data_IF_382742170852
#
_entry.id   IF_382742170852
#
_cell.length_a   1.000
_cell.length_b   1.000
_cell.length_c   1.000
_cell.angle_alpha   90.00
_cell.angle_beta   90.00
_cell.angle_gamma   90.00
#
_symmetry.space_group_name_H-M   'P 1'
#
loop_
_entity.id
_entity.type
_entity.pdbx_description
1 polymer ?
#
# COMPACT_ATOMS: atom_id res chain seq x y z
N UNK A 1 40.96 -4.92 47.49
CA UNK A 1 40.09 -4.48 48.60
C UNK A 1 40.42 -3.23 48.77
N UNK A 2 39.51 -2.38 49.25
CA UNK A 2 39.53 -0.60 49.40
C UNK A 2 39.87 -0.89 50.85
N UNK A 3 40.64 0.00 51.26
CA UNK A 3 41.61 0.74 52.31
C UNK A 3 40.07 1.35 53.07
N UNK A 4 40.03 1.14 54.16
CA UNK A 4 39.35 2.09 55.52
C UNK A 4 39.09 3.12 54.69
N UNK A 5 38.44 4.46 54.94
CA UNK A 5 38.02 5.44 54.74
C UNK A 5 37.87 6.00 53.86
N UNK A 6 38.27 5.46 52.60
CA UNK A 6 37.98 5.70 50.89
C UNK A 6 36.44 5.41 50.15
N UNK A 7 35.37 4.90 51.43
CA UNK A 7 33.95 4.87 51.03
C UNK A 7 33.09 4.24 51.88
N UNK A 8 33.46 4.75 53.14
CA UNK A 8 33.13 4.45 54.72
C UNK A 8 33.89 3.32 55.07
N UNK A 9 33.41 2.95 56.79
CA UNK A 9 34.03 1.91 57.16
C UNK A 9 34.08 0.38 56.85
N UNK A 10 35.17 -0.16 56.68
CA UNK A 10 34.96 -1.59 56.50
C UNK A 10 34.54 -2.47 57.45
N UNK A 11 34.02 -3.91 58.03
CA UNK A 11 34.05 -4.41 59.25
C UNK A 11 32.83 -4.01 59.98
N UNK A 12 31.30 -3.98 58.98
CA UNK A 12 30.33 -3.14 59.95
C UNK A 12 29.09 -4.19 60.36
N UNK A 13 28.49 -3.83 61.29
CA UNK A 13 27.68 -4.40 62.37
C UNK A 13 26.42 -3.80 62.33
N UNK A 14 25.22 -4.78 63.01
CA UNK A 14 24.33 -4.17 63.86
C UNK A 14 23.66 -5.21 65.26
N UNK A 15 23.44 -4.85 65.78
CA UNK A 15 22.70 -5.35 66.90
C UNK A 15 20.93 -5.58 66.73
N UNK A 16 20.31 -6.32 67.43
CA UNK A 16 19.41 -6.50 67.03
C UNK A 16 18.70 -7.66 65.65
N UNK A 17 17.66 -7.17 65.34
CA UNK A 17 17.20 -8.00 64.31
C UNK A 17 17.98 -8.00 63.12
N UNK A 18 17.53 -8.77 62.18
CA UNK A 18 18.08 -8.79 60.65
C UNK A 18 17.84 -6.85 59.92
N UNK A 19 19.11 -6.43 59.60
CA UNK A 19 18.64 -4.88 59.16
C UNK A 19 19.79 -4.65 58.68
N UNK A 20 20.20 -3.81 57.62
CA UNK A 20 21.05 -2.77 57.02
C UNK A 20 21.88 -2.66 58.02
N UNK A 21 23.68 -3.50 57.94
CA UNK A 21 24.54 -3.04 58.66
C UNK A 21 25.41 -1.98 58.63
N UNK A 22 25.01 -0.62 59.42
CA UNK A 22 26.10 0.50 59.65
C UNK A 22 26.51 1.01 60.60
N UNK A 23 26.67 0.42 61.58
CA UNK A 23 27.92 0.98 62.88
C UNK A 23 29.42 -0.05 62.11
N UNK A 24 30.43 0.39 62.38
CA UNK A 24 31.89 -0.02 62.41
C UNK A 24 32.14 0.23 63.99
N UNK A 25 33.85 -1.09 64.10
CA UNK A 25 34.68 -0.86 65.49
C UNK A 25 35.81 -1.30 64.89
N UNK A 26 36.78 -0.70 65.38
CA UNK A 26 38.13 -0.49 65.21
C UNK A 26 38.77 -1.33 63.95
N UNK A 27 38.10 -0.81 63.25
CA UNK A 27 38.20 -1.41 61.64
C UNK A 27 38.67 -3.40 61.87
N UNK A 28 37.50 -3.81 62.49
CA UNK A 28 37.57 -5.24 62.73
C UNK A 28 37.19 -6.31 61.72
N UNK A 29 37.66 -7.20 61.33
CA UNK A 29 36.92 -7.96 60.29
C UNK A 29 36.27 -9.63 60.95
N UNK A 30 34.86 -9.46 60.27
CA UNK A 30 33.94 -10.35 60.80
C UNK A 30 34.02 -11.10 60.33
N UNK A 31 34.81 -11.86 59.30
CA UNK A 31 35.00 -12.93 58.75
C UNK A 31 34.14 -13.61 57.82
N UNK A 32 33.01 -12.35 57.64
CA UNK A 32 32.47 -12.84 56.19
C UNK A 32 32.26 -12.56 54.77
N UNK A 33 32.87 -13.68 54.03
CA UNK A 33 33.21 -13.52 52.98
C UNK A 33 31.87 -14.16 51.72
N UNK A 34 31.96 -13.00 50.71
CA UNK A 34 31.33 -13.39 49.30
C UNK A 34 31.61 -14.53 49.35
N UNK A 35 30.83 -15.58 48.99
CA UNK A 35 30.58 -16.22 47.87
C UNK A 35 30.91 -15.54 46.62
N UNK A 36 31.83 -15.49 45.67
CA UNK A 36 31.59 -15.06 44.82
C UNK A 36 31.60 -16.14 43.23
N UNK A 37 30.72 -16.43 42.18
CA UNK A 37 31.00 -16.74 41.41
C UNK A 37 30.79 -15.83 39.95
N UNK A 38 31.94 -15.84 39.08
CA UNK A 38 32.20 -15.28 37.82
C UNK A 38 31.19 -15.93 36.87
N UNK A 39 30.32 -16.77 36.86
CA UNK A 39 29.97 -17.54 35.39
C UNK A 39 29.04 -18.52 36.41
N UNK A 40 27.58 -18.19 36.27
CA UNK A 40 26.68 -19.83 36.11
C UNK A 40 26.64 -20.88 34.96
N UNK A 41 27.65 -20.92 34.26
CA UNK A 41 28.07 -21.92 33.25
C UNK A 41 27.64 -21.27 32.04
N UNK A 42 28.64 -21.63 30.55
CA UNK A 42 27.52 -21.11 29.92
C UNK A 42 26.39 -21.30 29.29
N UNK A 43 25.99 -20.18 28.43
CA UNK A 43 24.21 -20.23 28.38
C UNK A 43 24.22 -21.11 27.11
N UNK A 44 23.86 -22.26 27.08
CA UNK A 44 23.38 -23.15 26.25
C UNK A 44 21.98 -23.43 25.84
N UNK A 45 21.12 -21.84 26.01
CA UNK A 45 19.58 -22.39 25.64
C UNK A 45 19.46 -21.39 24.50
N UNK A 46 18.33 -22.31 23.41
CA UNK A 46 18.34 -21.61 22.50
C UNK A 46 17.58 -20.60 22.35
N UNK A 47 17.11 -19.53 21.86
CA UNK A 47 15.84 -18.25 21.78
C UNK A 47 14.91 -19.25 21.02
N UNK A 48 13.89 -18.38 21.45
CA UNK A 48 12.25 -18.81 21.46
C UNK A 48 11.37 -17.65 20.51
N UNK A 49 10.47 -17.85 19.71
CA UNK A 49 9.54 -16.81 19.09
C UNK A 49 8.47 -16.29 20.37
N UNK A 50 8.08 -15.41 20.95
CA UNK A 50 6.76 -15.53 21.65
C UNK A 50 6.25 -14.50 20.79
N UNK A 51 6.37 -13.63 20.00
CA UNK A 51 4.88 -12.91 19.67
C UNK A 51 5.74 -12.84 18.26
N UNK A 52 4.48 -12.79 16.70
CA UNK A 52 5.06 -12.54 15.83
C UNK A 52 3.60 -11.47 15.30
N UNK A 53 3.83 -10.45 14.40
CA UNK A 53 2.74 -9.68 13.92
C UNK A 53 3.24 -9.76 12.48
N UNK A 54 2.10 -9.72 11.07
CA UNK A 54 1.02 -10.01 11.52
C UNK A 54 1.05 -11.91 11.78
N UNK A 55 0.01 -11.98 12.20
CA UNK A 55 -0.49 -13.09 12.62
C UNK A 55 -0.26 -14.26 11.66
N UNK A 56 -0.03 -15.66 11.82
CA UNK A 56 -0.27 -16.96 10.87
C UNK A 56 -1.64 -16.82 10.34
N UNK A 57 -1.35 -17.02 8.50
CA UNK A 57 -2.65 -17.02 7.96
C UNK A 57 -3.69 -15.68 8.12
N UNK A 58 -3.45 -14.36 8.71
CA UNK A 58 -4.28 -13.31 8.41
C UNK A 58 -4.21 -12.63 7.38
N UNK A 59 -5.76 -12.51 6.46
CA UNK A 59 -5.65 -12.20 5.86
C UNK A 59 -6.40 -10.13 5.75
N UNK A 60 -6.37 -9.43 4.80
CA UNK A 60 -6.97 -8.11 5.06
C UNK A 60 -5.86 -7.43 5.55
N UNK A 61 -4.37 -8.13 5.63
CA UNK A 61 -3.03 -7.24 5.83
C UNK A 61 -2.98 -5.79 4.95
N UNK A 62 -2.94 -4.82 5.55
CA UNK A 62 -2.31 -3.82 4.98
C UNK A 62 -0.95 -4.27 3.83
N UNK A 63 -0.83 -3.59 2.73
CA UNK A 63 0.36 -3.23 2.26
C UNK A 63 1.41 -2.56 1.75
N UNK A 64 1.03 -1.57 3.57
CA UNK A 64 2.23 -1.02 4.05
C UNK A 64 2.60 -1.31 5.53
N UNK A 65 2.42 -2.51 5.87
CA UNK A 65 2.25 -3.45 6.86
C UNK A 65 4.11 -3.84 6.97
N UNK A 66 4.10 -3.40 8.25
CA UNK A 66 5.99 -4.17 8.98
C UNK A 66 5.67 -5.51 9.49
N UNK A 67 6.64 -6.14 9.76
CA UNK A 67 6.86 -7.66 9.90
C UNK A 67 7.66 -7.54 11.63
N UNK A 68 6.88 -7.97 12.21
CA UNK A 68 7.64 -8.13 13.88
C UNK A 68 7.52 -9.17 13.89
N UNK A 69 9.16 -9.72 15.28
CA UNK A 69 9.07 -11.26 15.40
C UNK A 69 9.90 -10.73 16.80
N UNK A 70 9.29 -11.15 18.29
CA UNK A 70 9.68 -11.09 20.02
C UNK A 70 10.46 -12.04 20.25
N UNK A 71 11.53 -12.38 20.22
CA UNK A 71 11.62 -13.45 21.02
C UNK A 71 12.11 -13.19 22.77
N UNK A 72 12.16 -14.93 23.45
CA UNK A 72 12.04 -14.79 24.73
C UNK A 72 13.06 -14.05 25.09
N UNK A 73 14.51 -13.83 24.85
CA UNK A 73 15.45 -13.47 25.25
C UNK A 73 16.30 -12.44 24.42
N UNK A 74 17.61 -11.98 24.82
CA UNK A 74 17.92 -10.85 24.12
C UNK A 74 18.80 -11.65 22.47
N UNK A 75 18.47 -11.10 21.89
CA UNK A 75 19.60 -11.72 20.35
C UNK A 75 20.88 -10.83 20.08
N UNK A 76 21.31 -11.53 19.74
CA UNK A 76 22.97 -10.54 19.01
C UNK A 76 22.21 -10.69 17.41
N UNK A 77 22.32 -8.74 17.53
CA UNK A 77 21.75 -8.11 16.21
C UNK A 77 22.60 -7.99 15.32
N UNK A 78 23.63 -8.46 15.16
CA UNK A 78 24.39 -8.56 14.21
C UNK A 78 24.03 -10.28 13.06
N UNK A 79 23.51 -10.94 14.17
CA UNK A 79 22.74 -12.11 13.41
C UNK A 79 21.35 -11.99 13.19
N UNK A 80 20.56 -10.70 13.13
CA UNK A 80 19.66 -10.53 12.42
C UNK A 80 19.73 -9.24 11.17
N UNK A 81 19.58 -9.90 10.39
CA UNK A 81 19.64 -8.87 8.58
C UNK A 81 18.84 -9.74 7.67
N UNK A 82 18.93 -9.29 6.58
CA UNK A 82 18.48 -9.45 5.15
C UNK A 82 19.10 -11.15 5.26
N UNK A 83 19.44 -11.84 5.28
CA UNK A 83 20.16 -12.99 5.44
C UNK A 83 19.21 -14.18 5.85
N UNK A 84 18.78 -13.31 7.16
CA UNK A 84 18.29 -14.91 8.55
C UNK A 84 17.10 -13.98 8.78
N UNK A 85 16.40 -13.24 8.03
CA UNK A 85 14.89 -12.43 8.49
C UNK A 85 14.70 -11.98 7.29
N UNK A 86 13.42 -13.15 6.11
CA UNK A 86 13.22 -12.59 5.42
C UNK A 86 11.71 -12.39 5.00
N UNK A 87 11.24 -11.92 4.23
CA UNK A 87 9.90 -12.03 3.29
C UNK A 87 9.67 -11.64 1.97
N UNK A 88 9.19 -12.80 1.57
CA UNK A 88 9.13 -14.04 0.86
C UNK A 88 7.56 -13.63 -0.68
N UNK A 89 7.88 -13.54 -1.51
CA UNK A 89 6.12 -13.46 -2.09
C UNK A 89 5.78 -14.96 -2.18
N UNK A 90 4.27 -15.09 -3.00
CA UNK A 90 4.02 -16.37 -3.36
C UNK A 90 5.11 -17.00 -4.67
N UNK A 91 5.29 -16.16 -5.55
CA UNK A 91 6.81 -17.11 -6.34
C UNK A 91 7.61 -17.43 -5.76
N UNK A 92 8.01 -17.41 -4.53
CA UNK A 92 9.16 -17.59 -3.56
C UNK A 92 10.17 -16.48 -3.88
N UNK A 93 10.11 -15.40 -4.85
CA UNK A 93 10.79 -14.37 -4.91
C UNK A 93 10.84 -12.95 -3.77
N UNK A 94 12.53 -12.69 -3.22
CA UNK A 94 12.31 -12.26 -1.88
C UNK A 94 12.00 -10.32 -2.15
N UNK A 95 11.31 -10.18 -0.71
CA UNK A 95 10.58 -8.71 -1.10
C UNK A 95 11.88 -7.72 -0.38
N UNK A 96 12.22 -7.37 -0.88
CA UNK A 96 13.60 -6.18 -0.32
C UNK A 96 12.73 -5.42 0.78
N UNK A 97 13.29 -5.52 2.08
CA UNK A 97 13.38 -4.71 3.44
C UNK A 97 14.20 -4.16 3.99
N UNK A 98 13.49 -3.01 5.26
CA UNK A 98 15.06 -2.75 6.15
C UNK A 98 14.84 -3.87 7.22
N UNK A 99 15.75 -3.87 8.26
CA UNK A 99 15.81 -4.72 9.29
C UNK A 99 16.44 -4.23 10.53
N UNK A 100 15.55 -4.18 11.73
CA UNK A 100 16.19 -3.60 12.61
C UNK A 100 15.72 -4.43 13.64
N UNK A 101 16.40 -4.41 14.97
CA UNK A 101 16.36 -4.92 16.24
C UNK A 101 16.44 -3.99 17.28
N UNK A 102 15.34 -4.14 17.93
CA UNK A 102 15.27 -3.47 19.64
C UNK A 102 15.44 -4.05 20.70
N UNK A 103 16.63 -4.11 21.63
CA UNK A 103 16.84 -4.34 22.35
C UNK A 103 16.00 -4.73 23.27
N UNK A 104 15.48 -3.65 23.90
CA UNK A 104 14.96 -3.10 24.88
C UNK A 104 13.98 -4.35 25.22
N UNK A 105 12.93 -4.77 23.75
CA UNK A 105 12.32 -5.34 23.97
C UNK A 105 12.21 -6.16 23.26
N UNK A 106 13.23 -7.00 22.52
CA UNK A 106 13.61 -7.86 21.93
C UNK A 106 13.31 -8.01 20.62
N UNK A 107 12.51 -7.05 19.82
CA UNK A 107 11.31 -7.25 18.68
C UNK A 107 12.49 -6.96 17.50
N UNK A 108 12.36 -7.86 16.71
CA UNK A 108 13.17 -7.80 15.47
C UNK A 108 11.81 -7.02 14.65
N UNK A 109 11.84 -6.09 13.37
CA UNK A 109 11.29 -5.46 12.31
C UNK A 109 11.79 -5.72 11.32
N UNK A 110 10.94 -6.08 10.39
CA UNK A 110 11.42 -5.93 8.85
C UNK A 110 9.99 -4.82 8.20
N UNK A 111 10.84 -4.21 7.52
CA UNK A 111 10.17 -3.06 6.67
C UNK A 111 10.18 -2.88 5.66
N UNK A 112 8.98 -3.21 4.20
CA UNK A 112 9.31 -3.42 3.61
C UNK A 112 9.77 -2.26 2.45
N UNK A 113 10.84 -1.82 1.45
CA UNK A 113 10.85 -0.64 1.21
C UNK A 113 9.67 -0.15 0.05
N UNK A 114 9.01 -1.45 -0.37
CA UNK A 114 7.40 -0.85 -1.04
C UNK A 114 6.72 -1.62 -0.98
N UNK A 115 5.86 -0.54 -0.85
CA UNK A 115 4.35 -1.10 -0.86
C UNK A 115 3.96 -2.60 -0.89
N UNK A 116 3.62 -3.47 -0.53
CA UNK A 116 3.24 -4.85 -0.74
C UNK A 116 2.49 -4.99 -1.70
N UNK A 117 1.78 -5.87 -2.77
CA UNK A 117 1.01 -6.42 -3.64
C UNK A 117 -0.23 -6.96 -3.06
N UNK A 118 -1.30 -6.44 -3.45
CA UNK A 118 -2.33 -6.46 -3.05
C UNK A 118 -3.10 -8.02 -3.11
N UNK A 119 -3.35 -8.70 -2.62
CA UNK A 119 -4.47 -9.80 -3.01
C UNK A 119 -3.07 -10.78 -2.81
N UNK A 120 -2.17 -11.15 -2.19
CA UNK A 120 -0.67 -10.93 -2.25
C UNK A 120 -0.60 -12.38 -0.94
N UNK A 121 -0.33 -14.00 -1.11
CA UNK A 121 0.32 -14.29 0.00
C UNK A 121 2.02 -14.05 -0.25
N UNK A 122 2.58 -13.80 1.46
CA UNK A 122 4.05 -13.32 1.86
C UNK A 122 4.03 -14.69 2.64
N UNK A 123 4.82 -14.79 2.80
CA UNK A 123 5.98 -15.55 3.77
C UNK A 123 6.76 -14.80 4.64
N UNK A 124 6.69 -14.90 6.09
CA UNK A 124 8.25 -14.38 6.75
C UNK A 124 9.08 -15.97 7.12
N UNK A 125 10.13 -15.45 6.94
CA UNK A 125 10.90 -16.75 7.65
C UNK A 125 12.37 -16.34 8.40
N UNK A 126 12.08 -16.43 9.38
CA UNK A 126 13.46 -16.32 10.65
C UNK A 126 13.76 -17.85 10.87
N UNK A 127 15.40 -17.39 10.12
CA UNK A 127 16.31 -18.42 9.59
C UNK A 127 16.99 -19.15 11.73
N UNK A 128 16.65 -20.55 11.46
CA UNK A 128 17.01 -21.18 12.51
C UNK A 128 17.93 -22.43 11.95
N UNK A 129 18.32 -23.10 13.04
CA UNK A 129 18.53 -24.81 12.90
C UNK A 129 20.44 -24.29 12.69
N UNK A 130 20.96 -25.74 11.89
CA UNK A 130 22.37 -26.28 12.14
C UNK A 130 23.32 -25.20 11.39
N UNK A 131 22.72 -24.73 10.29
CA UNK A 131 23.26 -24.01 9.40
C UNK A 131 23.47 -22.61 9.09
N UNK A 132 24.27 -21.58 8.90
CA UNK A 132 24.28 -20.47 9.17
C UNK A 132 24.07 -19.99 7.63
N UNK A 133 23.24 -18.89 7.14
CA UNK A 133 22.92 -17.85 8.54
C UNK A 133 21.62 -18.07 8.78
N UNK A 134 21.87 -17.73 10.23
CA UNK A 134 20.58 -18.06 11.38
C UNK A 134 20.85 -16.79 12.40
N UNK A 135 19.37 -16.63 13.20
CA UNK A 135 19.36 -15.74 14.25
C UNK A 135 20.30 -16.62 15.35
N UNK A 136 21.17 -15.89 16.08
CA UNK A 136 21.59 -15.99 17.77
C UNK A 136 21.33 -14.93 18.41
N UNK A 137 21.69 -16.31 19.97
CA UNK A 137 21.38 -15.10 21.27
C UNK A 137 22.39 -14.29 21.09
N UNK A 138 23.42 -13.40 22.32
CA UNK A 138 23.89 -12.92 23.33
C UNK A 138 24.99 -14.04 23.27
N UNK A 139 24.87 -15.13 23.37
CA UNK A 139 26.17 -16.59 23.99
C UNK A 139 25.97 -17.39 22.64
N UNK A 140 25.46 -16.93 21.86
CA UNK A 140 25.71 -17.96 20.26
C UNK A 140 25.03 -19.21 19.98
N UNK A 141 23.88 -19.70 20.81
CA UNK A 141 22.75 -20.34 20.52
C UNK A 141 22.03 -20.07 19.28
N UNK A 142 21.91 -20.61 18.79
CA UNK A 142 20.87 -20.26 17.32
C UNK A 142 19.27 -21.09 17.78
N UNK A 143 18.32 -19.71 17.11
CA UNK A 143 17.16 -20.47 16.93
C UNK A 143 16.95 -21.73 16.57
N UNK A 144 16.06 -22.90 17.11
CA UNK A 144 16.41 -24.22 16.97
C UNK A 144 15.78 -24.78 15.64
N UNK A 145 15.16 -24.07 14.94
CA UNK A 145 14.74 -24.09 13.60
C UNK A 145 13.98 -23.21 13.46
N UNK A 146 13.91 -23.22 11.85
CA UNK A 146 13.25 -21.98 11.00
C UNK A 146 12.20 -21.69 11.60
N UNK A 147 11.52 -20.30 12.00
CA UNK A 147 10.69 -19.78 11.63
C UNK A 147 9.90 -19.05 10.73
N UNK A 148 8.53 -19.51 10.52
CA UNK A 148 7.60 -19.20 9.36
C UNK A 148 6.70 -19.10 9.83
N UNK A 149 5.74 -18.07 8.82
CA UNK A 149 4.62 -17.84 9.16
C UNK A 149 4.11 -17.16 7.89
N UNK A 150 2.99 -17.20 7.35
CA UNK A 150 2.23 -16.21 6.32
C UNK A 150 1.13 -15.83 6.60
N UNK A 151 1.42 -14.38 5.39
CA UNK A 151 -0.29 -13.78 5.65
C UNK A 151 -0.46 -13.51 4.11
N UNK A 152 -1.74 -13.00 4.24
CA UNK A 152 -2.46 -12.65 2.57
C UNK A 152 -2.89 -10.70 2.95
N UNK A 153 -1.93 -10.07 2.21
CA UNK A 153 -2.37 -8.91 2.31
C UNK A 153 -3.79 -8.16 1.68
N UNK A 154 -4.50 -7.41 1.79
CA UNK A 154 -5.91 -6.58 1.49
C UNK A 154 -5.95 -7.18 0.41
N UNK A 155 -7.29 -7.88 -0.03
CA UNK A 155 -7.68 -7.73 -1.58
C UNK A 155 -7.89 -6.47 -2.46
N UNK A 156 -7.74 -6.66 -3.51
CA UNK A 156 -7.66 -4.87 -4.55
C UNK A 156 -9.44 -4.85 -4.28
N UNK A 157 -9.45 -3.68 -3.92
CA UNK A 157 -11.05 -3.46 -4.27
C UNK A 157 -11.57 -3.93 -5.43
N UNK A 158 -12.86 -4.37 -4.97
CA UNK A 158 -13.26 -4.92 -6.62
C UNK A 158 -14.82 -4.25 -6.83
N UNK A 159 -14.24 -3.43 -7.84
CA UNK A 159 -15.72 -2.47 -8.24
C UNK A 159 -15.40 -2.85 -9.55
N UNK A 160 -16.99 -2.91 -10.56
CA UNK A 160 -17.00 -1.59 -11.33
C UNK A 160 -16.91 -0.14 -10.71
N UNK A 161 -15.57 0.23 -10.75
CA UNK A 161 -15.61 1.91 -10.46
C UNK A 161 -16.02 2.36 -11.39
N UNK A 162 -16.13 4.15 -11.34
CA UNK A 162 -16.38 5.03 -12.76
C UNK A 162 -15.77 6.31 -11.37
N UNK A 163 -15.28 7.25 -12.55
CA UNK A 163 -15.00 8.57 -11.79
C UNK A 163 -16.30 8.92 -11.23
N UNK A 164 -17.31 8.62 -11.81
CA UNK A 164 -18.65 9.26 -11.13
C UNK A 164 -19.27 8.88 -10.43
N UNK A 165 -19.81 8.72 -9.25
CA UNK A 165 -21.01 8.28 -8.94
C UNK A 165 -22.48 8.24 -9.99
N UNK A 166 -23.11 7.00 -10.04
CA UNK A 166 -24.21 7.07 -10.88
C UNK A 166 -25.68 8.33 -10.57
N UNK A 167 -25.25 8.21 -9.63
CA UNK A 167 -26.59 9.65 -9.22
C UNK A 167 -25.98 11.00 -9.58
N UNK A 168 -24.43 11.36 -10.12
CA UNK A 168 -23.97 12.46 -10.48
C UNK A 168 -24.62 13.19 -11.75
N UNK A 169 -25.32 14.22 -11.54
CA UNK A 169 -25.86 14.40 -13.42
C UNK A 169 -24.83 15.55 -13.56
N UNK A 170 -24.77 16.61 -14.93
CA UNK A 170 -24.70 17.66 -15.33
C UNK A 170 -25.65 18.71 -15.04
N UNK A 171 -24.83 19.75 -14.83
CA UNK A 171 -25.57 20.98 -14.82
C UNK A 171 -26.30 21.94 -15.84
N UNK A 172 -25.41 21.32 -17.08
CA UNK A 172 -26.27 21.84 -18.46
C UNK A 172 -26.52 19.97 -18.95
N UNK A 173 -27.95 19.70 -19.44
CA UNK A 173 -27.38 18.30 -19.75
C UNK A 173 -27.50 18.12 -21.48
N UNK A 174 -28.20 19.62 -21.92
CA UNK A 174 -27.97 19.43 -23.50
C UNK A 174 -27.55 21.52 -23.92
N UNK A 175 -26.20 20.87 -24.07
CA UNK A 175 -25.61 21.96 -25.04
C UNK A 175 -25.84 22.03 -26.58
N UNK A 176 -27.14 23.00 -27.10
CA UNK A 176 -28.13 23.22 -28.69
C UNK A 176 -26.78 23.20 -29.74
N UNK A 177 -25.53 22.30 -29.39
CA UNK A 177 -24.63 22.45 -30.51
C UNK A 177 -24.89 21.01 -31.36
N UNK A 178 -25.37 21.51 -33.17
CA UNK A 178 -25.81 20.05 -33.54
C UNK A 178 -24.61 19.54 -34.64
N UNK A 179 -22.98 19.64 -34.03
CA UNK A 179 -22.10 19.61 -34.79
C UNK A 179 -21.89 18.27 -34.31
N UNK A 180 -21.15 17.22 -35.39
CA UNK A 180 -20.22 16.09 -34.96
C UNK A 180 -19.17 16.84 -34.03
N UNK A 181 -19.16 15.70 -33.19
CA UNK A 181 -17.83 15.96 -31.80
C UNK A 181 -17.52 14.83 -31.32
N UNK A 182 -16.66 14.54 -30.97
CA UNK A 182 -15.65 13.75 -29.91
C UNK A 182 -15.61 14.68 -28.57
N UNK A 183 -15.28 14.26 -27.58
CA UNK A 183 -15.80 14.85 -25.90
C UNK A 183 -15.19 13.37 -25.39
N UNK A 184 -14.21 13.92 -24.32
CA UNK A 184 -13.10 13.18 -23.20
C UNK A 184 -13.04 13.64 -22.38
N UNK A 185 -12.29 13.22 -21.24
CA UNK A 185 -11.61 13.17 -20.21
C UNK A 185 -10.56 12.44 -19.89
N UNK A 186 -9.77 13.17 -19.63
CA UNK A 186 -8.18 12.74 -19.23
C UNK A 186 -8.34 11.92 -17.71
N UNK A 187 -7.48 10.75 -17.29
CA UNK A 187 -7.99 9.80 -16.00
C UNK A 187 -6.81 9.28 -15.78
N UNK A 188 -6.36 8.97 -14.98
CA UNK A 188 -5.11 7.86 -14.10
C UNK A 188 -5.90 6.72 -13.57
N UNK A 189 -5.26 5.39 -12.87
CA UNK A 189 -6.33 4.83 -11.93
C UNK A 189 -4.98 4.93 -10.69
N UNK A 190 -4.82 4.75 -9.45
CA UNK A 190 -3.99 3.98 -8.73
C UNK A 190 -2.64 3.14 -8.68
N UNK A 191 -3.77 1.89 -9.38
CA UNK A 191 -3.45 0.40 -9.45
C UNK A 191 -3.61 0.12 -11.02
N UNK A 192 -2.79 -0.70 -11.25
CA UNK A 192 -3.26 -1.81 -12.33
C UNK A 192 -4.65 -2.61 -12.43
N UNK A 193 -5.40 -2.45 -13.90
CA UNK A 193 -6.17 -2.89 -14.06
C UNK A 193 -7.19 -2.84 -15.36
N UNK A 194 -8.16 -2.90 -15.49
CA UNK A 194 -8.91 -2.98 -16.84
C UNK A 194 -9.89 -2.02 -16.90
N UNK A 195 -10.32 -1.18 -18.82
CA UNK A 195 -11.02 -0.46 -18.49
C UNK A 195 -12.07 -1.50 -19.31
N UNK A 196 -13.27 -1.88 -18.91
CA UNK A 196 -14.25 -2.97 -18.83
C UNK A 196 -15.51 -2.28 -19.78
N UNK A 197 -16.12 -1.00 -19.80
CA UNK A 197 -16.70 -0.17 -20.69
C UNK A 197 -16.61 1.34 -20.59
N UNK A 198 -17.46 1.91 -21.14
CA UNK A 198 -17.64 3.50 -21.34
C UNK A 198 -18.69 3.76 -21.19
N UNK A 199 -18.87 5.17 -20.58
CA UNK A 199 -20.46 5.53 -20.36
C UNK A 199 -20.27 6.85 -20.67
N UNK A 200 -21.24 7.29 -20.79
CA UNK A 200 -21.43 9.26 -21.26
C UNK A 200 -22.70 9.37 -20.36
N UNK A 201 -23.26 10.81 -20.31
CA UNK A 201 -24.21 11.03 -19.71
C UNK A 201 -25.19 11.73 -20.80
N UNK A 202 -26.36 11.26 -21.23
CA UNK A 202 -26.88 11.79 -22.64
C UNK A 202 -28.43 12.52 -22.15
N UNK A 203 -28.05 13.87 -22.72
CA UNK A 203 -29.81 14.61 -22.55
C UNK A 203 -30.64 14.01 -24.03
N UNK A 204 -31.86 14.63 -23.99
CA UNK A 204 -33.08 13.57 -24.46
C UNK A 204 -32.96 14.56 -26.49
N UNK A 205 -31.96 15.41 -26.34
CA UNK A 205 -32.03 16.11 -27.56
C UNK A 205 -30.59 15.26 -28.54
N UNK A 206 -29.64 14.35 -28.07
CA UNK A 206 -29.01 14.08 -28.31
C UNK A 206 -29.30 12.44 -28.76
N UNK A 207 -29.82 12.63 -30.12
CA UNK A 207 -30.25 10.88 -30.48
C UNK A 207 -29.52 10.92 -31.61
N UNK A 208 -28.20 10.84 -31.64
CA UNK A 208 -27.18 10.09 -33.10
C UNK A 208 -26.68 8.70 -32.68
N UNK A 209 -25.67 8.32 -33.73
CA UNK A 209 -24.74 7.64 -33.03
C UNK A 209 -23.99 7.58 -32.36
N UNK A 210 -23.98 7.04 -31.57
CA UNK A 210 -22.61 7.31 -30.00
C UNK A 210 -21.65 5.92 -30.30
N UNK A 211 -20.32 6.57 -30.38
CA UNK A 211 -19.12 5.72 -30.02
C UNK A 211 -18.43 6.58 -29.38
N UNK A 212 -17.92 5.18 -28.27
CA UNK A 212 -17.17 5.47 -27.28
C UNK A 212 -15.49 4.73 -27.68
N UNK A 213 -14.53 5.35 -27.29
CA UNK A 213 -13.02 5.06 -27.71
C UNK A 213 -12.11 5.41 -26.58
N UNK A 214 -11.19 4.25 -25.96
CA UNK A 214 -10.09 4.71 -25.13
C UNK A 214 -8.88 4.63 -25.92
N UNK A 215 -8.19 5.84 -25.48
CA UNK A 215 -6.83 5.57 -25.86
C UNK A 215 -5.87 5.92 -24.93
N UNK A 216 -4.49 6.03 -25.77
CA UNK A 216 -3.67 6.40 -24.65
C UNK A 216 -3.45 8.26 -25.17
N UNK A 217 -2.71 8.51 -24.09
CA UNK A 217 -2.83 10.25 -23.84
C UNK A 217 -1.74 10.88 -25.16
N UNK A 218 -1.35 10.09 -25.86
CA UNK A 218 -0.74 10.03 -27.28
C UNK A 218 -1.21 10.06 -28.47
N UNK A 219 -2.87 9.36 -28.28
CA UNK A 219 -3.84 9.36 -29.30
C UNK A 219 -4.18 7.83 -30.09
N UNK A 220 -3.09 7.01 -29.25
CA UNK A 220 -3.00 5.54 -29.97
C UNK A 220 -4.70 5.13 -29.92
N UNK A 221 -5.49 4.76 -30.20
CA UNK A 221 -6.74 3.77 -30.14
C UNK A 221 -6.34 2.41 -29.47
N UNK A 222 -7.14 2.32 -28.09
CA UNK A 222 -6.83 1.50 -27.30
C UNK A 222 -7.76 0.09 -27.49
N UNK A 223 -9.29 0.85 -27.64
CA UNK A 223 -10.05 -0.28 -28.21
C UNK A 223 -11.39 1.04 -28.26
N UNK A 224 -12.33 0.54 -29.01
CA UNK A 224 -13.49 1.06 -29.81
C UNK A 224 -15.21 -0.06 -29.33
N UNK A 225 -15.76 1.26 -28.86
CA UNK A 225 -17.58 0.22 -29.00
C UNK A 225 -18.67 1.57 -29.49
N UNK A 226 -19.48 1.12 -30.03
CA UNK A 226 -20.75 1.76 -30.71
C UNK A 226 -21.55 1.63 -29.24
N UNK A 227 -22.06 2.22 -28.72
CA UNK A 227 -23.35 2.25 -27.87
C UNK A 227 -24.33 1.74 -28.45
N UNK A 228 -25.57 0.81 -27.75
CA UNK A 228 -26.51 0.12 -28.32
C UNK A 228 -27.44 0.45 -27.14
N UNK A 229 -28.61 -0.13 -27.74
CA UNK A 229 -29.83 0.01 -26.23
C UNK A 229 -29.75 1.17 -25.30
N UNK A 230 -29.78 2.41 -25.82
CA UNK A 230 -29.52 3.60 -25.19
C UNK A 230 -31.02 4.14 -24.47
N UNK A 231 -31.16 4.09 -23.39
CA UNK A 231 -32.36 5.41 -22.79
C UNK A 231 -32.33 6.45 -23.81
N UNK A 232 -33.75 7.15 -23.51
CA UNK A 232 -33.71 8.47 -23.70
C UNK A 232 -32.66 9.54 -23.35
N UNK A 233 -32.22 9.62 -21.96
CA UNK A 233 -31.55 10.32 -21.75
C UNK A 233 -30.78 9.66 -19.75
N UNK A 234 -29.95 10.74 -19.22
CA UNK A 234 -29.28 9.92 -18.38
C UNK A 234 -28.04 9.21 -18.57
N UNK A 235 -27.47 8.32 -17.77
CA UNK A 235 -26.06 8.00 -18.16
C UNK A 235 -26.32 6.65 -18.84
N UNK A 236 -25.46 6.74 -20.03
CA UNK A 236 -25.51 5.55 -21.31
C UNK A 236 -24.05 4.74 -20.74
N UNK A 237 -23.87 3.30 -20.97
CA UNK A 237 -22.61 2.51 -20.86
C UNK A 237 -22.81 1.17 -22.10
N UNK A 238 -21.55 1.36 -22.16
CA UNK A 238 -21.46 0.47 -23.41
C UNK A 238 -20.03 -0.64 -22.51
N UNK A 239 -20.38 -1.52 -23.20
CA UNK A 239 -19.13 -2.60 -22.19
C UNK A 239 -18.31 -2.66 -23.61
N UNK A 240 -16.61 -2.72 -23.68
CA UNK A 240 -15.79 -3.54 -24.11
C UNK A 240 -16.12 -5.06 -24.25
N UNK A 241 -15.71 -5.48 -25.68
CA UNK A 241 -15.96 -7.27 -25.75
C UNK A 241 -14.41 -7.54 -25.74
N UNK A 242 -13.38 -6.74 -25.37
CA UNK A 242 -12.07 -7.44 -25.12
C UNK A 242 -11.41 -5.82 -23.58
N UNK A 243 -11.37 -6.14 -22.64
CA UNK A 243 -11.07 -5.50 -21.51
C UNK A 243 -9.58 -4.54 -21.48
N UNK A 244 -9.42 -3.37 -21.78
CA UNK A 244 -8.51 -2.57 -21.96
C UNK A 244 -6.97 -2.64 -20.81
N UNK A 245 -6.08 -3.92 -20.67
CA UNK A 245 -4.96 -3.07 -19.68
C UNK A 245 -4.84 -1.94 -19.30
N UNK A 246 -4.71 -1.17 -18.31
CA UNK A 246 -3.77 0.42 -18.16
C UNK A 246 -3.30 -0.03 -16.84
N UNK A 247 -2.33 0.55 -17.19
CA UNK A 247 -0.72 0.94 -15.80
C UNK A 247 -1.09 1.91 -14.63
N UNK A 248 -0.69 1.62 -13.64
CA UNK A 248 -0.78 2.17 -12.58
C UNK A 248 -0.50 4.18 -12.71
N UNK A 249 -0.55 4.90 -11.97
CA UNK A 249 -0.63 6.89 -12.00
C UNK A 249 -0.51 6.84 -14.03
N UNK A 250 -0.48 6.56 -14.97
CA UNK A 250 -0.31 6.47 -16.07
C UNK A 250 -1.56 6.85 -17.24
N UNK A 251 -1.53 8.51 -17.58
CA UNK A 251 -2.70 9.20 -18.07
C UNK A 251 -3.43 8.15 -19.38
N UNK A 252 -4.62 8.13 -19.41
CA UNK A 252 -5.01 7.72 -20.59
C UNK A 252 -6.29 8.57 -21.11
N UNK A 253 -6.89 8.86 -22.13
CA UNK A 253 -8.06 9.01 -22.64
C UNK A 253 -9.20 8.54 -22.77
N UNK A 254 -10.73 9.17 -22.20
CA UNK A 254 -11.60 8.24 -22.72
C UNK A 254 -12.97 9.04 -23.28
N UNK A 255 -13.03 8.73 -23.97
CA UNK A 255 -13.80 9.68 -25.09
C UNK A 255 -15.46 9.07 -25.87
N UNK A 256 -16.38 9.66 -26.13
CA UNK A 256 -17.49 9.24 -27.00
C UNK A 256 -17.18 10.01 -27.86
N UNK A 257 -17.86 10.14 -29.17
CA UNK A 257 -18.22 10.61 -30.56
C UNK A 257 -19.72 11.02 -30.79
N UNK A 258 -20.54 11.92 -30.67
CA UNK A 258 -21.74 11.64 -31.19
C UNK A 258 -21.62 12.44 -32.67
N UNK A 259 -22.84 11.89 -34.07
CA UNK A 259 -22.83 12.16 -34.97
C UNK A 259 -23.63 13.73 -35.75
N UNK A 260 -24.56 14.42 -33.83
CA UNK A 260 -25.53 15.10 -33.79
C UNK A 260 -25.39 16.24 -32.91
N UNK A 261 -24.03 16.05 -32.08
CA UNK A 261 -23.55 16.91 -31.12
C UNK A 261 -24.79 16.51 -29.96
N UNK A 262 -25.27 17.91 -29.43
CA UNK A 262 -26.45 17.87 -28.29
C UNK A 262 -25.78 17.47 -26.88
N UNK A 263 -24.12 17.54 -26.66
CA UNK A 263 -24.09 17.01 -25.61
C UNK A 263 -24.11 17.56 -24.49
N UNK A 264 -23.31 17.25 -22.92
CA UNK A 264 -23.98 17.32 -21.37
C UNK A 264 -22.59 18.16 -21.06
N UNK A 265 -22.53 19.15 -20.26
CA UNK A 265 -21.85 19.91 -19.83
C UNK A 265 -21.81 20.60 -18.73
N UNK A 266 -20.63 20.94 -18.16
CA UNK A 266 -20.39 21.67 -17.15
C UNK A 266 -19.45 22.11 -17.38
N UNK A 267 -18.82 23.80 -17.49
CA UNK A 267 -18.05 25.11 -17.72
C UNK A 267 -16.90 25.02 -16.24
N UNK A 268 -15.35 25.35 -16.59
CA UNK A 268 -15.02 25.27 -15.51
C UNK A 268 -14.67 24.41 -14.34
N UNK A 269 -15.22 23.24 -14.66
CA UNK A 269 -15.43 21.78 -13.49
C UNK A 269 -14.15 21.44 -13.33
N UNK A 270 -12.83 21.15 -14.00
CA UNK A 270 -11.68 21.45 -14.04
C UNK A 270 -10.92 22.48 -13.91
N UNK A 271 -11.10 23.91 -13.57
CA UNK A 271 -10.20 24.52 -13.69
C UNK A 271 -9.08 24.34 -12.21
N UNK A 272 -10.03 24.38 -11.32
CA UNK A 272 -8.88 24.08 -10.11
C UNK A 272 -9.03 22.75 -9.22
N UNK A 273 -9.85 21.72 -9.31
CA UNK A 273 -9.56 20.86 -9.36
C UNK A 273 -9.54 19.55 -10.00
N UNK A 274 -9.22 18.21 -9.92
CA UNK A 274 -9.77 16.82 -10.72
C UNK A 274 -10.41 16.66 -9.59
N UNK A 275 -11.34 15.28 -10.35
CA UNK A 275 -12.40 14.70 -9.55
C UNK A 275 -11.38 12.93 -9.26
N UNK A 276 -11.42 12.99 -7.75
CA UNK A 276 -11.27 11.77 -7.11
C UNK A 276 -11.90 10.66 -6.80
N UNK A 277 -12.21 9.80 -7.08
CA UNK A 277 -12.90 8.41 -6.49
C UNK A 277 -12.44 7.11 -6.97
N UNK A 278 -11.23 7.16 -5.26
CA UNK A 278 -10.07 5.98 -5.60
C UNK A 278 -11.10 4.64 -5.92
N UNK A 279 -10.10 3.58 -6.83
CA UNK A 279 -9.07 4.13 -7.49
C UNK A 279 -8.77 4.84 -8.68
N UNK A 280 -9.58 5.64 -9.16
CA UNK A 280 -9.68 6.35 -10.47
C UNK A 280 -9.69 8.17 -9.99
N UNK A 281 -8.86 9.02 -11.15
CA UNK A 281 -8.79 10.49 -11.26
C UNK A 281 -8.87 10.87 -12.15
N UNK A 282 -9.89 11.20 -12.47
CA UNK A 282 -9.98 12.49 -13.54
C UNK A 282 -9.23 13.75 -13.04
N UNK A 283 -8.39 14.13 -13.93
CA UNK A 283 -7.15 15.00 -13.99
C UNK A 283 -7.68 16.31 -13.73
N UNK A 284 -7.06 17.43 -12.92
CA UNK A 284 -7.67 19.04 -12.83
C UNK A 284 -6.39 19.61 -14.11
N UNK A 285 -6.55 20.55 -15.04
CA UNK A 285 -6.06 20.85 -16.09
C UNK A 285 -5.02 21.15 -15.96
N UNK A 286 -4.41 21.64 -14.53
CA UNK A 286 -2.81 21.63 -14.08
C UNK A 286 -1.99 20.39 -14.19
N UNK A 287 -3.03 19.73 -13.95
CA UNK A 287 -2.17 18.29 -13.39
C UNK A 287 -2.32 17.29 -14.91
N UNK A 288 -3.27 17.55 -15.78
CA UNK A 288 -3.85 16.62 -17.00
C UNK A 288 -3.04 17.41 -18.43
N UNK A 289 -2.84 18.84 -17.96
CA UNK A 289 -2.55 19.62 -19.61
C UNK A 289 -3.59 19.87 -20.13
N UNK A 290 -4.61 20.45 -19.51
CA UNK A 290 -5.86 20.42 -19.61
C UNK A 290 -6.64 19.55 -19.73
N UNK A 291 -8.03 19.51 -19.29
CA UNK A 291 -9.15 18.02 -19.44
C UNK A 291 -10.37 19.07 -19.43
N UNK A 292 -11.08 17.62 -20.05
CA UNK A 292 -11.95 18.18 -20.88
C UNK A 292 -12.00 18.60 -21.98
N UNK A 293 -12.02 17.35 -23.29
CA UNK A 293 -11.06 17.69 -23.96
C UNK A 293 -11.70 17.20 -25.18
N UNK A 294 -11.76 17.69 -26.51
CA UNK A 294 -12.84 17.85 -27.99
C UNK A 294 -12.43 17.71 -29.00
N UNK A 295 -12.75 17.59 -29.82
CA UNK A 295 -12.45 17.27 -31.33
C UNK A 295 -13.64 17.79 -32.24
N UNK A 296 -14.12 18.60 -32.95
CA UNK A 296 -14.94 18.93 -33.81
C UNK A 296 -14.60 17.89 -35.56
N UNK A 297 -15.00 16.83 -35.71
CA UNK A 297 -15.10 15.67 -36.80
C UNK A 297 -16.00 14.88 -36.99
N UNK A 298 -16.73 14.41 -38.27
CA UNK A 298 -17.39 13.70 -38.80
C UNK A 298 -17.45 12.27 -38.26
N UNK A 299 -16.14 11.99 -38.43
CA UNK A 299 -15.59 10.34 -37.67
C UNK A 299 -15.19 10.32 -35.96
N UNK A 300 -15.43 9.39 -35.51
CA UNK A 300 -14.50 9.17 -34.17
C UNK A 300 -13.23 9.53 -34.57
N UNK A 301 -12.37 10.61 -34.18
CA UNK A 301 -10.96 11.02 -34.26
C UNK A 301 -10.51 11.54 -32.38
N UNK A 302 -9.28 11.31 -31.93
CA UNK A 302 -8.43 11.89 -30.88
C UNK A 302 -8.72 13.20 -30.29
N UNK A 303 -9.73 13.26 -29.47
CA UNK A 303 -9.79 14.67 -28.88
C UNK A 303 -8.59 15.79 -28.15
N UNK A 304 -7.89 16.38 -28.46
CA UNK A 304 -6.51 17.27 -28.27
C UNK A 304 -6.53 18.65 -27.95
N UNK A 305 -8.03 19.19 -27.90
CA UNK A 305 -8.35 20.55 -27.90
C UNK A 305 -9.11 20.24 -26.65
N UNK A 306 -8.74 21.74 -25.69
CA UNK A 306 -9.71 21.27 -24.30
C UNK A 306 -10.30 23.21 -24.47
N UNK A 307 -11.23 23.51 -23.73
CA UNK A 307 -11.93 24.45 -23.60
C UNK A 307 -12.61 24.57 -21.91
N UNK A 308 -12.43 25.82 -21.83
CA UNK A 308 -13.12 26.02 -20.24
C UNK A 308 -12.67 25.05 -19.16
N UNK A 309 -11.95 24.56 -19.29
CA UNK A 309 -11.86 23.56 -18.15
C UNK A 309 -12.88 22.68 -18.20
N UNK A 310 -13.88 22.31 -19.27
CA UNK A 310 -14.72 21.59 -19.55
C UNK A 310 -15.09 20.14 -18.49
N UNK A 311 -15.98 19.89 -18.10
CA UNK A 311 -16.42 18.58 -18.14
C UNK A 311 -17.88 17.78 -19.50
N UNK A 312 -17.27 17.47 -20.14
CA UNK A 312 -18.19 16.56 -21.13
C UNK A 312 -18.98 15.15 -20.84
N UNK A 313 -18.57 14.97 -19.10
CA UNK A 313 -19.48 14.06 -18.54
C UNK A 313 -19.24 12.44 -19.40
N UNK A 314 -17.81 12.64 -19.63
CA UNK A 314 -17.68 10.82 -20.14
C UNK A 314 -16.99 10.55 -19.00
N UNK A 315 -16.67 8.66 -18.96
CA UNK A 315 -16.78 7.89 -17.96
C UNK A 315 -16.00 7.02 -18.11
N UNK A 316 -15.44 6.02 -17.69
CA UNK A 316 -15.25 4.35 -17.58
C UNK A 316 -15.82 3.64 -16.45
N UNK A 317 -15.97 2.26 -17.03
CA UNK A 317 -15.71 1.37 -15.69
C UNK A 317 -14.84 0.53 -16.00
N UNK A 318 -14.27 0.46 -14.77
CA UNK A 318 -12.87 -0.19 -14.53
C UNK A 318 -13.25 -1.17 -13.34
N UNK A 319 -12.34 -2.30 -14.16
CA UNK A 319 -12.22 -3.56 -13.07
C UNK A 319 -10.48 -3.47 -12.65
N UNK A 320 -10.58 -3.99 -11.31
CA UNK A 320 -9.20 -4.64 -11.03
C UNK A 320 -9.02 -6.22 -11.41
N UNK A 321 -10.03 -6.68 -11.87
CA UNK A 321 -9.87 -7.96 -12.57
C UNK A 321 -10.78 -8.01 -13.38
N UNK A 322 -10.05 -9.18 -14.49
CA UNK A 322 -10.82 -9.40 -16.26
C UNK A 322 -11.41 -10.83 -15.78
#
# INVERSE_FOLDING_TARGET
LLRDGSSGGNGVYNYGASSFPNHSFQASNYWVDVVFVTSIGPDTTPPTVTSASPNSGASGVSTSTTVTVTFNEAMDSATINSNSFELRNSSNAPVTATISYNTANRTATLTPTSPLANSTTYTVTVKGGSTDPRVKDLAGNALAANFTRSFTTVAIPTCPCNIWNGATTPSVVTVPDPNAVELGVKFQSDVNGYITGIRFYKGTSNTGTHVGTVWSSTGTQLARATFSNETASGWQQVNLTTPVAITANTTYVVSYHTNVGYYSLDQGYFANAGVDNSPLHALSNASGNGNGVYNYSANPAFPNSSYNSSNYWVDVVFSTNN
#
